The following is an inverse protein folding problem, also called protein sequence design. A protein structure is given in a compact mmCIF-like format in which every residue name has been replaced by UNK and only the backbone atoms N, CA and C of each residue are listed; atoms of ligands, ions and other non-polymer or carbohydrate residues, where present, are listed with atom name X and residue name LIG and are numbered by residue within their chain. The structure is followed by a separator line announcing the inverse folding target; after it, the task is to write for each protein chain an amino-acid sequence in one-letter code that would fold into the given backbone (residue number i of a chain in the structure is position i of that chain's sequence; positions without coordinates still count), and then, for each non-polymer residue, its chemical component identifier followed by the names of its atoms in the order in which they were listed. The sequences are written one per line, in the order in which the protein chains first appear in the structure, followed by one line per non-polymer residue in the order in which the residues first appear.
data_IF_935649969358
#
_entry.id   IF_935649969358
#
_cell.length_a   1.000
_cell.length_b   1.000
_cell.length_c   1.000
_cell.angle_alpha   90.00
_cell.angle_beta   90.00
_cell.angle_gamma   90.00
#
_symmetry.space_group_name_H-M   'P 1'
#
loop_
_entity.id
_entity.type
_entity.pdbx_description
1 polymer ?
#
# COMPACT_ATOMS: atom_id res chain seq x y z
N UNK A 1 -5.58 -6.93 -3.71
CA UNK A 1 -6.63 -6.23 -4.90
C UNK A 1 -6.45 -7.84 -5.55
N UNK A 2 -6.91 -7.80 -6.87
CA UNK A 2 -7.19 -8.60 -7.64
C UNK A 2 -6.59 -8.15 -9.05
N UNK A 3 -5.79 -9.06 -9.89
CA UNK A 3 -5.53 -8.87 -11.33
C UNK A 3 -6.96 -8.92 -12.39
N UNK A 4 -7.81 -8.17 -12.78
CA UNK A 4 -8.56 -8.18 -13.72
C UNK A 4 -8.27 -8.69 -15.02
N UNK A 5 -7.30 -8.24 -15.43
CA UNK A 5 -6.50 -8.53 -16.55
C UNK A 5 -5.80 -8.00 -17.06
N UNK A 6 -4.51 -8.96 -17.81
CA UNK A 6 -3.69 -8.43 -18.46
C UNK A 6 -3.28 -8.23 -19.66
N UNK A 7 -2.96 -7.22 -20.68
CA UNK A 7 -3.46 -6.79 -21.83
C UNK A 7 -2.22 -6.29 -21.98
N UNK A 8 -1.76 -6.15 -23.56
CA UNK A 8 -0.91 -5.17 -24.24
C UNK A 8 0.49 -4.64 -22.99
N UNK A 9 0.58 -5.68 -22.05
CA UNK A 9 2.07 -5.26 -21.37
C UNK A 9 1.41 -4.15 -20.11
N UNK A 10 0.19 -4.29 -19.81
CA UNK A 10 -0.78 -3.31 -18.94
C UNK A 10 -1.10 -4.59 -17.57
N UNK A 11 -1.28 -4.04 -17.08
CA UNK A 11 -1.89 -5.04 -15.69
C UNK A 11 -3.40 -4.18 -14.97
N UNK A 12 -4.25 -4.29 -15.28
CA UNK A 12 -5.38 -3.96 -14.95
C UNK A 12 -5.88 -4.46 -13.71
N UNK A 13 -5.93 -3.70 -12.56
CA UNK A 13 -6.43 -3.96 -11.04
C UNK A 13 -7.16 -3.26 -10.75
N UNK A 14 -8.15 -4.11 -10.02
CA UNK A 14 -9.37 -4.28 -9.21
C UNK A 14 -10.02 -3.43 -8.33
N UNK A 15 -10.06 -1.84 -7.57
CA UNK A 15 -9.96 -1.21 -6.87
C UNK A 15 -11.77 -0.67 -6.63
N UNK A 16 -12.13 -1.37 -5.34
CA UNK A 16 -13.01 -1.17 -5.14
C UNK A 16 -13.55 0.37 -4.51
N UNK A 17 -14.83 0.94 -4.84
CA UNK A 17 -15.00 1.97 -4.44
C UNK A 17 -16.00 2.06 -3.60
N UNK A 18 -16.63 1.13 -3.25
CA UNK A 18 -17.77 0.95 -1.90
C UNK A 18 -17.51 0.35 -0.65
N UNK A 19 -16.35 0.03 -0.54
CA UNK A 19 -15.64 -0.92 0.63
C UNK A 19 -15.14 -0.01 1.38
N UNK A 20 -15.73 0.15 2.96
CA UNK A 20 -15.42 1.13 3.38
C UNK A 20 -14.59 0.68 4.66
N UNK A 21 -14.63 -0.81 4.92
CA UNK A 21 -13.44 -1.72 5.79
C UNK A 21 -12.47 -2.28 5.36
N UNK A 22 -12.26 -2.42 3.90
CA UNK A 22 -11.14 -2.82 3.07
C UNK A 22 -10.04 -2.81 3.25
N UNK A 23 -9.15 -3.26 2.75
CA UNK A 23 -7.44 -2.92 2.58
C UNK A 23 -7.71 -1.47 1.40
N UNK A 24 -8.42 -1.34 0.32
CA UNK A 24 -8.31 -0.61 0.03
C UNK A 24 -9.35 0.51 0.28
N UNK A 25 -9.91 2.10 0.22
CA UNK A 25 -10.68 2.82 1.00
C UNK A 25 -10.62 4.19 0.13
N UNK A 26 -12.19 4.62 0.00
CA UNK A 26 -12.22 5.89 -0.83
C UNK A 26 -12.47 7.10 0.16
N UNK A 27 -11.36 8.07 0.25
CA UNK A 27 -11.44 8.97 1.05
C UNK A 27 -11.05 10.22 0.73
N UNK A 28 -11.32 11.45 1.21
CA UNK A 28 -11.51 13.35 0.67
C UNK A 28 -10.56 13.64 1.36
N UNK A 29 -9.97 14.70 0.67
CA UNK A 29 -8.77 15.87 1.23
C UNK A 29 -8.76 17.14 0.44
N UNK A 30 -8.31 17.83 1.01
CA UNK A 30 -8.38 19.22 -0.14
C UNK A 30 -6.67 19.36 -0.02
N UNK A 31 -5.14 19.16 0.79
CA UNK A 31 -4.29 18.53 0.12
C UNK A 31 -3.19 17.16 0.61
N UNK A 32 -2.78 16.96 0.11
CA UNK A 32 -1.59 15.77 1.04
C UNK A 32 -1.02 15.88 2.52
N UNK A 33 -1.08 17.69 2.65
CA UNK A 33 -0.76 17.94 4.21
C UNK A 33 -1.85 17.48 5.04
N UNK A 34 -3.11 17.27 4.53
CA UNK A 34 -4.27 17.09 5.07
C UNK A 34 -4.92 15.68 5.76
N UNK A 35 -5.12 15.36 6.93
CA UNK A 35 -6.03 14.34 6.81
C UNK A 35 -7.27 13.91 6.21
N UNK A 36 -6.94 12.89 5.32
CA UNK A 36 -8.30 12.00 4.68
C UNK A 36 -9.31 11.66 5.46
N UNK A 37 -10.38 12.17 5.37
CA UNK A 37 -11.81 11.51 5.64
C UNK A 37 -12.68 10.21 5.26
N UNK A 38 -13.36 9.62 5.63
CA UNK A 38 -13.73 8.69 4.94
C UNK A 38 -15.35 9.32 4.35
N UNK A 39 -15.90 9.10 3.22
CA UNK A 39 -16.95 9.57 2.12
C UNK A 39 -17.23 8.31 1.78
N UNK A 40 -18.86 8.57 1.96
CA UNK A 40 -20.29 7.63 1.76
C UNK A 40 -20.48 8.23 -0.04
N UNK A 41 -19.24 7.01 -0.68
CA UNK A 41 -19.46 7.33 -2.19
C UNK A 41 -20.79 6.73 -2.48
N UNK A 42 -21.53 6.05 -2.02
CA UNK A 42 -22.80 5.78 -2.65
C UNK A 42 -23.91 7.04 -2.82
N UNK A 43 -23.84 8.35 -2.00
CA UNK A 43 -24.40 9.17 -1.63
C UNK A 43 -23.68 10.69 -2.07
N UNK A 44 -22.29 10.54 -2.26
CA UNK A 44 -21.76 12.02 -2.14
C UNK A 44 -21.17 11.45 -3.68
N UNK A 45 -21.39 12.61 -4.74
CA UNK A 45 -20.66 12.67 -6.05
C UNK A 45 -18.91 12.81 -6.21
N UNK A 46 -18.17 12.04 -6.51
CA UNK A 46 -17.02 12.07 -6.82
C UNK A 46 -16.40 13.44 -7.30
N UNK A 47 -15.08 13.86 -6.82
CA UNK A 47 -14.61 14.82 -7.11
C UNK A 47 -13.06 14.89 -6.78
N UNK A 48 -12.40 16.04 -7.47
CA UNK A 48 -10.74 15.87 -7.39
C UNK A 48 -10.16 15.72 -5.81
N UNK A 49 -11.40 15.88 -4.35
CA UNK A 49 -11.05 15.66 -3.79
C UNK A 49 -10.35 14.29 -2.87
N UNK A 50 -11.60 13.16 -3.83
CA UNK A 50 -11.24 12.08 -3.87
C UNK A 50 -9.98 11.62 -4.34
N UNK A 51 -9.57 10.52 -2.89
CA UNK A 51 -8.01 9.63 -4.00
C UNK A 51 -8.64 8.35 -2.92
N UNK A 52 -7.60 7.71 -3.14
CA UNK A 52 -7.77 5.91 -2.91
C UNK A 52 -6.86 6.28 -1.76
N UNK A 53 -7.18 5.45 -0.54
CA UNK A 53 -6.02 4.73 -0.19
C UNK A 53 -6.09 3.15 -0.08
N UNK A 54 -4.91 3.11 -0.24
CA UNK A 54 -4.83 1.45 -0.28
C UNK A 54 -3.12 1.16 0.32
N UNK A 55 -3.94 0.27 1.87
CA UNK A 55 -2.96 -0.07 2.41
C UNK A 55 -2.18 -1.32 1.57
N UNK A 56 -1.33 -1.36 0.43
CA UNK A 56 -1.04 -2.50 -0.54
C UNK A 56 -0.22 -3.42 0.23
N UNK A 57 -0.33 -4.48 0.15
CA UNK A 57 0.69 -5.80 0.59
C UNK A 57 1.76 -6.12 -0.34
N UNK A 58 2.57 -7.42 -0.10
CA UNK A 58 3.65 -7.62 -0.86
C UNK A 58 3.76 -9.37 -1.41
N UNK A 59 2.90 -10.11 -0.69
CA UNK A 59 2.57 -11.23 -0.29
C UNK A 59 0.91 -11.84 0.03
N UNK A 60 1.51 -13.16 0.43
CA UNK A 60 0.29 -13.43 0.65
C UNK A 60 0.51 -15.20 1.03
N UNK A 61 0.31 -15.52 2.53
CA UNK A 61 0.23 -16.51 3.15
C UNK A 61 -0.53 -17.74 2.62
N UNK A 62 0.33 -19.10 1.99
CA UNK A 62 -0.46 -19.82 1.32
C UNK A 62 -1.33 -20.28 1.94
N UNK A 63 -1.31 -20.41 3.23
CA UNK A 63 -2.81 -21.17 3.70
C UNK A 63 -3.79 -20.30 3.76
N UNK A 64 -3.56 -19.13 3.49
CA UNK A 64 -5.12 -18.14 3.59
C UNK A 64 -5.55 -18.00 1.78
N UNK A 65 -6.59 -19.32 1.70
CA UNK A 65 -7.43 -19.76 0.43
C UNK A 65 -7.68 -18.30 0.11
N UNK A 66 -7.86 -17.14 0.82
CA UNK A 66 -9.02 -16.59 0.08
C UNK A 66 -7.79 -15.33 -0.66
N UNK A 67 -6.96 -15.07 0.11
CA UNK A 67 -6.06 -14.65 -0.99
C UNK A 67 -5.03 -15.08 -2.04
N UNK A 68 -5.05 -16.80 -2.12
CA UNK A 68 -4.81 -17.52 -2.83
C UNK A 68 -5.49 -17.40 -4.43
N UNK A 69 -6.60 -16.77 -4.01
CA UNK A 69 -7.91 -16.85 -4.97
C UNK A 69 -7.77 -15.97 -6.13
N UNK A 70 -6.82 -14.95 -5.24
CA UNK A 70 -6.62 -13.47 -5.93
C UNK A 70 -5.46 -13.49 -6.80
N UNK A 71 -4.23 -13.91 -6.39
CA UNK A 71 -3.08 -14.26 -7.12
C UNK A 71 -2.99 -14.96 -8.35
N UNK A 72 -2.38 -14.49 -9.45
CA UNK A 72 -1.95 -15.63 -10.29
C UNK A 72 -0.99 -16.37 -10.14
N UNK A 73 -0.02 -15.76 -9.15
CA UNK A 73 1.28 -16.57 -8.87
C UNK A 73 1.42 -17.31 -7.92
N UNK A 74 0.12 -18.38 -7.28
CA UNK A 74 -0.16 -18.90 -6.08
C UNK A 74 0.83 -20.07 -6.33
N UNK A 75 1.89 -20.38 -7.04
CA UNK A 75 2.92 -21.33 -7.57
C UNK A 75 4.18 -20.92 -7.20
N UNK A 76 4.07 -19.34 -7.11
CA UNK A 76 5.58 -19.13 -6.10
C UNK A 76 5.66 -19.03 -4.93
N UNK A 77 6.90 -19.72 -4.08
CA UNK A 77 6.78 -19.69 -2.96
C UNK A 77 8.30 -19.42 -2.95
N UNK A 78 7.93 -18.56 -1.30
CA UNK A 78 9.14 -18.58 0.12
C UNK A 78 8.84 -18.72 1.14
N UNK A 79 9.80 -18.53 1.94
CA UNK A 79 9.92 -18.37 3.13
C UNK A 79 9.88 -16.65 4.14
N UNK A 80 8.92 -16.00 4.40
CA UNK A 80 8.93 -15.42 5.36
C UNK A 80 9.86 -14.79 6.51
N UNK A 81 10.19 -13.70 7.03
CA UNK A 81 10.97 -13.54 8.19
C UNK A 81 10.29 -14.01 9.04
N UNK A 82 8.80 -13.91 9.12
CA UNK A 82 8.00 -15.09 10.02
C UNK A 82 7.69 -16.75 10.25
N UNK A 83 8.76 -17.17 9.22
CA UNK A 83 8.52 -18.41 8.84
C UNK A 83 7.57 -19.23 8.49
N UNK A 84 6.81 -18.82 7.58
CA UNK A 84 5.53 -18.79 6.94
C UNK A 84 5.87 -19.04 5.45
N UNK A 85 5.86 -20.29 4.89
CA UNK A 85 5.39 -20.44 3.65
C UNK A 85 4.15 -19.13 2.42
N UNK A 86 4.93 -18.26 2.09
CA UNK A 86 4.50 -16.95 1.44
C UNK A 86 4.19 -17.32 -0.51
N UNK A 87 3.29 -16.74 -1.02
CA UNK A 87 3.59 -16.60 -2.72
C UNK A 87 3.39 -14.87 -2.76
N UNK A 88 3.70 -14.71 -4.35
CA UNK A 88 4.03 -13.25 -4.51
C UNK A 88 2.67 -13.10 -4.91
N UNK A 89 2.05 -11.75 -4.15
CA UNK A 89 0.64 -11.44 -4.56
C UNK A 89 1.11 -9.51 -4.46
N UNK A 90 -0.06 -8.84 -5.29
CA UNK A 90 -0.36 -7.54 -4.87
C UNK A 90 1.35 -6.60 -5.98
N UNK A 91 1.75 -6.36 -4.99
CA UNK A 91 3.05 -5.26 -5.51
C UNK A 91 4.14 -6.70 -5.91
N UNK A 92 4.36 -6.90 -5.71
CA UNK A 92 5.18 -8.54 -6.13
C UNK A 92 4.81 -9.30 -7.54
N UNK A 93 3.60 -9.31 -7.67
CA UNK A 93 2.74 -9.75 -8.94
C UNK A 93 2.95 -8.64 -9.87
N UNK A 94 3.22 -7.40 -9.44
CA UNK A 94 2.93 -6.65 -10.45
C UNK A 94 4.30 -6.44 -10.57
N UNK A 95 5.37 -6.48 -9.62
CA UNK A 95 7.02 -6.15 -9.83
C UNK A 95 7.29 -7.38 -11.31
N UNK A 96 6.42 -8.82 -10.81
CA UNK A 96 7.11 -9.99 -11.80
C UNK A 96 6.55 -9.46 -13.10
N UNK A 97 5.28 -9.13 -13.57
CA UNK A 97 5.03 -9.06 -14.86
C UNK A 97 5.67 -8.21 -15.25
N UNK A 98 6.14 -6.81 -14.45
CA UNK A 98 7.00 -5.96 -15.07
C UNK A 98 8.42 -6.24 -15.95
N UNK A 99 8.81 -7.12 -14.93
CA UNK A 99 10.12 -8.16 -15.33
C UNK A 99 10.10 -9.08 -16.31
N UNK A 100 9.06 -9.48 -16.66
CA UNK A 100 8.44 -10.57 -17.70
C UNK A 100 8.59 -10.14 -18.85
N UNK A 101 7.98 -8.69 -18.72
CA UNK A 101 7.42 -7.77 -19.64
C UNK A 101 8.77 -7.01 -20.66
N UNK A 102 9.89 -7.48 -19.99
CA UNK A 102 11.13 -6.48 -19.91
C UNK A 102 11.00 -4.96 -19.69
N UNK A 103 10.18 -4.40 -18.75
CA UNK A 103 9.91 -3.33 -18.78
C UNK A 103 10.88 -2.51 -17.63
N UNK A 104 10.82 -3.46 -16.43
CA UNK A 104 12.15 -3.34 -15.44
C UNK A 104 12.90 -4.63 -15.70
N UNK A 105 14.25 -4.20 -15.61
CA UNK A 105 15.48 -5.11 -16.29
C UNK A 105 16.05 -5.63 -14.78
N UNK A 106 16.76 -6.66 -15.10
CA UNK A 106 17.33 -7.55 -13.72
C UNK A 106 18.59 -6.76 -13.25
N UNK A 107 18.97 -6.17 -14.11
CA UNK A 107 20.21 -5.16 -13.47
C UNK A 107 19.45 -3.89 -12.50
N UNK A 108 17.88 -3.46 -12.50
CA UNK A 108 17.40 -2.66 -11.67
C UNK A 108 16.95 -3.30 -10.44
N UNK A 109 16.91 -4.89 -10.86
CA UNK A 109 16.31 -5.71 -9.53
C UNK A 109 17.32 -6.20 -8.77
N UNK A 110 18.87 -5.98 -9.31
CA UNK A 110 20.26 -6.21 -8.51
C UNK A 110 20.43 -4.98 -7.90
N UNK A 111 20.24 -3.48 -8.41
CA UNK A 111 20.61 -2.75 -7.80
C UNK A 111 19.74 -2.44 -6.40
N UNK A 112 18.48 -2.69 -6.26
CA UNK A 112 17.49 -3.04 -5.50
C UNK A 112 18.28 -3.65 -4.40
N UNK A 113 18.36 -5.08 -4.59
CA UNK A 113 18.89 -5.48 -3.68
C UNK A 113 20.40 -5.86 -3.08
N UNK A 114 21.43 -5.16 -3.92
CA UNK A 114 22.62 -4.23 -3.02
C UNK A 114 22.30 -3.30 -1.88
N UNK A 115 21.33 -2.63 -2.34
CA UNK A 115 20.74 -1.36 -1.96
C UNK A 115 20.27 -1.49 -0.52
N UNK A 116 18.97 -3.21 -0.18
CA UNK A 116 18.75 -3.64 0.28
C UNK A 116 19.32 -4.03 1.36
N UNK A 117 20.45 -5.02 0.87
CA UNK A 117 21.79 -6.01 1.25
C UNK A 117 22.50 -5.31 2.64
N UNK A 118 22.60 -3.94 2.26
CA UNK A 118 23.69 -3.03 2.84
C UNK A 118 22.89 -2.18 3.46
N UNK A 119 21.81 -2.04 3.86
CA UNK A 119 21.08 -0.99 5.06
C UNK A 119 21.96 -1.57 6.36
N UNK A 120 22.21 -0.36 7.37
CA UNK A 120 22.67 -0.76 8.65
C UNK A 120 21.08 -0.99 8.68
N UNK A 121 21.37 -1.84 10.10
CA UNK A 121 20.19 -1.90 11.40
C UNK A 121 19.68 -0.97 12.24
N UNK A 122 20.42 0.02 12.01
CA UNK A 122 19.81 1.30 12.77
C UNK A 122 19.17 2.42 11.68
N UNK A 123 18.99 2.29 10.88
CA UNK A 123 18.33 2.96 9.76
C UNK A 123 16.95 2.37 8.81
N UNK A 124 16.15 1.32 9.92
CA UNK A 124 14.88 0.79 9.90
C UNK A 124 14.17 2.03 10.41
N UNK A 125 12.93 2.14 9.58
CA UNK A 125 11.68 3.05 10.29
C UNK A 125 11.43 2.53 11.28
N UNK A 126 11.26 1.28 11.66
CA UNK A 126 10.43 0.88 13.15
C UNK A 126 11.35 0.81 14.18
N UNK A 127 12.84 1.18 14.39
CA UNK A 127 13.53 1.38 15.26
C UNK A 127 13.88 3.50 15.41
N UNK A 128 13.53 3.55 14.50
CA UNK A 128 13.59 5.13 14.63
C UNK A 128 12.72 6.32 14.73
N UNK A 129 11.23 5.49 15.20
CA UNK A 129 10.10 6.32 14.86
C UNK A 129 9.18 5.92 16.33
N UNK A 130 8.97 6.51 17.25
CA UNK A 130 7.97 5.81 18.32
C UNK A 130 6.62 6.35 18.56
N UNK A 131 5.67 5.73 19.11
CA UNK A 131 4.49 6.30 19.19
C UNK A 131 4.67 6.99 20.61
N UNK A 132 4.15 8.72 20.84
CA UNK A 132 4.28 9.33 21.94
C UNK A 132 3.14 9.51 22.81
N UNK A 133 3.33 9.78 23.93
CA UNK A 133 2.26 10.33 24.90
C UNK A 133 2.81 11.39 25.68
N UNK A 134 1.94 12.27 25.32
CA UNK A 134 2.66 13.76 26.14
C UNK A 134 1.66 13.73 27.61
N UNK A 135 2.63 14.59 28.64
CA UNK A 135 2.22 14.13 30.01
C UNK A 135 0.98 15.00 30.18
N UNK A 136 0.31 14.16 31.30
CA UNK A 136 -1.34 14.10 31.67
C UNK A 136 -1.73 16.00 32.01
N UNK A 137 -2.54 16.45 31.70
CA UNK A 137 -2.88 17.86 32.41
C UNK A 137 -4.32 17.47 33.06
N UNK A 138 -4.36 18.04 34.32
CA UNK A 138 -5.96 17.84 34.68
C UNK A 138 -7.09 19.14 33.95
N UNK A 139 -8.02 18.11 33.75
CA UNK A 139 -8.98 19.03 32.76
C UNK A 139 -10.58 18.87 33.37
N UNK A 140 -11.10 19.76 34.24
CA UNK A 140 -12.71 19.61 34.22
C UNK A 140 -13.73 19.98 33.12
N UNK A 141 -14.65 18.66 33.35
CA UNK A 141 -15.42 18.70 32.28
C UNK A 141 -17.06 18.58 32.96
N UNK A 142 -17.68 19.55 32.55
CA UNK A 142 -19.11 19.18 33.61
C UNK A 142 -18.39 18.71 35.08
N UNK A 143 -17.94 19.52 35.55
CA UNK A 143 -17.96 19.09 37.20
C UNK A 143 -17.12 17.86 37.19
N UNK A 144 -16.38 17.12 36.27
CA UNK A 144 -16.15 15.99 36.47
C UNK A 144 -13.98 16.11 36.06
N UNK A 145 -13.46 15.51 36.91
CA UNK A 145 -11.91 15.53 36.80
C UNK A 145 -11.47 15.05 35.79
N UNK A 146 -10.85 14.90 34.83
CA UNK A 146 -9.89 14.08 33.65
C UNK A 146 -8.11 14.84 34.02
N UNK A 147 -7.53 13.30 33.54
CA UNK A 147 -6.19 13.59 33.52
C UNK A 147 -6.21 13.56 31.98
N UNK A 148 -6.02 14.56 31.29
CA UNK A 148 -6.06 14.51 29.53
C UNK A 148 -4.67 14.18 28.99
N UNK A 149 -4.65 13.65 28.26
CA UNK A 149 -3.22 13.36 27.46
C UNK A 149 -3.38 13.38 26.03
N UNK A 150 -2.30 13.76 25.53
CA UNK A 150 -2.79 12.97 23.92
C UNK A 150 -1.47 12.56 23.57
N UNK A 151 -1.93 11.13 22.30
CA UNK A 151 -1.31 9.67 21.30
C UNK A 151 -1.04 10.87 20.40
N UNK A 152 0.83 10.89 19.71
CA UNK A 152 0.88 11.07 18.77
C UNK A 152 1.48 10.09 18.25
N UNK A 153 1.19 9.83 16.70
CA UNK A 153 1.55 9.30 15.53
C UNK A 153 2.74 9.19 14.72
N UNK A 154 3.85 9.49 14.50
CA UNK A 154 4.26 9.53 13.11
C UNK A 154 3.64 9.55 12.30
N UNK A 155 4.19 10.05 11.23
CA UNK A 155 3.43 10.32 9.45
C UNK A 155 4.49 10.43 9.03
N UNK A 156 5.07 9.20 7.91
CA UNK A 156 6.28 10.00 6.87
C UNK A 156 5.42 10.09 5.46
N UNK A 157 6.00 11.01 4.30
CA UNK A 157 5.20 10.86 3.59
C UNK A 157 6.24 11.04 1.66
N UNK A 158 6.10 10.06 1.77
CA UNK A 158 6.96 10.19 0.06
C UNK A 158 6.33 10.12 -1.28
N UNK A 159 6.65 11.53 -1.83
CA UNK A 159 5.78 11.72 -2.86
C UNK A 159 6.48 11.15 -4.22
N UNK A 160 5.81 10.68 -4.92
CA UNK A 160 6.77 10.53 -6.35
C UNK A 160 6.26 11.40 -7.83
N UNK A 161 7.03 11.56 -8.25
CA UNK A 161 7.24 12.81 -9.41
C UNK A 161 6.32 13.17 -10.00
N UNK A 162 5.11 12.37 -9.74
CA UNK A 162 3.93 12.61 -10.29
C UNK A 162 3.35 13.32 -8.65
N UNK A 163 2.73 14.09 -8.51
CA UNK A 163 2.22 15.12 -7.80
C UNK A 163 1.42 14.16 -6.57
N UNK A 164 0.48 13.70 -7.33
CA UNK A 164 -0.68 12.62 -7.41
C UNK A 164 -0.46 11.74 -6.86
N UNK A 165 0.85 10.98 -6.95
CA UNK A 165 0.72 9.39 -6.15
C UNK A 165 2.09 9.57 -5.25
N UNK A 166 1.38 9.42 -3.95
CA UNK A 166 2.19 8.74 -2.98
C UNK A 166 1.89 7.76 -1.84
N UNK A 167 2.62 7.98 -0.90
CA UNK A 167 3.02 6.45 0.32
C UNK A 167 3.08 7.15 1.42
N UNK A 168 1.93 7.15 2.49
CA UNK A 168 2.20 7.18 3.75
C UNK A 168 2.45 5.87 4.62
N UNK A 169 3.55 6.38 5.71
CA UNK A 169 3.93 5.16 6.37
C UNK A 169 3.78 6.06 7.67
N UNK A 170 2.79 5.28 8.81
CA UNK A 170 2.20 5.54 9.63
C UNK A 170 2.55 4.76 10.50
N UNK A 171 3.37 4.90 12.07
CA UNK A 171 3.58 3.99 12.91
C UNK A 171 2.34 4.06 13.88
N UNK A 172 2.47 2.84 14.05
CA UNK A 172 1.05 2.42 14.67
C UNK A 172 0.97 0.82 15.95
N UNK A 173 0.65 0.93 16.44
CA UNK A 173 0.66 -0.17 17.20
C UNK A 173 0.61 -1.53 16.55
N UNK A 174 0.93 -2.75 16.84
CA UNK A 174 0.91 -4.19 16.37
C UNK A 174 -0.83 -4.30 16.90
N UNK A 175 -1.33 -5.02 15.98
CA UNK A 175 -2.44 -5.82 16.61
C UNK A 175 -2.40 -7.34 17.06
N UNK A 176 -2.18 -7.79 18.25
CA UNK A 176 -2.26 -8.38 19.07
C UNK A 176 -0.83 -9.00 19.00
N UNK A 177 -0.23 -8.01 19.00
CA UNK A 177 1.60 -7.88 19.27
C UNK A 177 2.09 -7.12 19.92
N UNK A 178 3.45 -7.30 20.85
CA UNK A 178 4.15 -6.41 21.38
C UNK A 178 4.93 -5.22 20.63
N UNK A 179 4.88 -3.96 20.53
CA UNK A 179 5.29 -3.06 20.13
C UNK A 179 4.60 -2.34 18.92
N UNK A 180 5.06 -1.08 18.03
CA UNK A 180 4.76 -0.63 16.84
C UNK A 180 5.08 -1.25 15.57
N UNK A 181 4.57 -0.79 14.63
CA UNK A 181 4.79 -1.17 13.31
C UNK A 181 4.44 -0.29 12.19
N UNK A 182 4.89 0.02 11.15
CA UNK A 182 5.30 1.12 10.06
C UNK A 182 4.03 0.12 9.38
N UNK A 183 2.94 1.19 9.11
CA UNK A 183 1.94 0.74 8.38
C UNK A 183 1.93 1.55 6.78
N UNK A 184 1.96 0.72 5.67
CA UNK A 184 2.39 1.96 4.37
C UNK A 184 0.90 1.89 3.39
N UNK A 185 0.75 2.78 3.15
CA UNK A 185 -0.57 3.17 2.34
C UNK A 185 -0.08 4.03 1.31
N UNK A 186 -0.52 3.13 0.03
CA UNK A 186 0.02 3.64 -1.02
C UNK A 186 -1.54 4.73 -1.72
N UNK A 187 -1.30 6.23 -2.03
CA UNK A 187 -2.45 7.53 -1.74
C UNK A 187 -2.38 7.82 -3.48
N UNK A 188 -3.59 7.67 -4.24
CA UNK A 188 -3.59 8.22 -5.39
C UNK A 188 -4.76 8.64 -6.22
N UNK A 189 -4.98 10.06 -6.60
CA UNK A 189 -6.42 10.37 -6.93
C UNK A 189 -7.41 9.45 -7.55
N UNK A 190 -8.65 9.62 -7.33
CA UNK A 190 -9.89 8.98 -8.11
C UNK A 190 -9.54 9.16 -9.71
N UNK A 191 -8.85 10.06 -10.11
CA UNK A 191 -8.77 10.28 -11.30
C UNK A 191 -7.57 9.30 -12.16
N UNK A 192 -6.99 8.75 -11.15
CA UNK A 192 -5.68 7.74 -12.19
C UNK A 192 -6.76 6.44 -12.09
N UNK A 193 -8.14 6.41 -11.86
CA UNK A 193 -9.29 5.15 -12.16
C UNK A 193 -9.56 5.18 -13.32
N UNK A 194 -9.57 4.32 -13.85
CA UNK A 194 -10.40 4.38 -15.30
C UNK A 194 -11.93 3.65 -14.88
N UNK A 195 -13.10 3.73 -15.39
CA UNK A 195 -14.24 3.16 -15.45
C UNK A 195 -14.41 1.74 -15.57
N UNK A 196 -15.36 0.87 -15.15
CA UNK A 196 -15.45 -0.08 -16.23
C UNK A 196 -16.14 -0.15 -16.95
N UNK A 197 -15.86 -0.77 -18.52
CA UNK A 197 -16.91 -0.56 -19.51
C UNK A 197 -17.85 -0.48 -19.54
N UNK A 198 -18.40 0.75 -20.24
CA UNK A 198 -19.91 0.71 -20.30
C UNK A 198 -20.08 2.12 -19.27
N UNK A 199 -19.52 2.29 -18.15
CA UNK A 199 -19.78 3.52 -17.48
C UNK A 199 -19.06 4.53 -17.40
N UNK A 200 -20.00 5.70 -17.07
CA UNK A 200 -19.60 7.10 -16.94
C UNK A 200 -18.36 7.42 -16.05
N UNK A 201 -17.46 8.47 -16.57
CA UNK A 201 -16.56 8.68 -15.91
C UNK A 201 -16.85 9.41 -14.13
N UNK A 202 -15.90 9.01 -13.25
CA UNK A 202 -16.00 8.98 -12.05
C UNK A 202 -16.39 10.44 -11.17
N UNK A 203 -16.25 11.39 -12.34
CA UNK A 203 -16.40 12.79 -11.43
C UNK A 203 -17.42 12.88 -11.61
N UNK A 204 -18.43 13.64 -10.87
CA UNK A 204 -19.55 14.47 -11.00
C UNK A 204 -20.58 13.09 -10.63
N UNK A 205 -20.48 12.16 -10.40
CA UNK A 205 -21.72 10.97 -9.76
C UNK A 205 -21.44 9.92 -8.91
N UNK A 206 -22.41 9.80 -8.61
CA UNK A 206 -21.95 8.67 -7.32
C UNK A 206 -22.03 7.07 -7.50
N UNK A 207 -20.97 6.06 -6.11
CA UNK A 207 -20.79 4.57 -6.89
C UNK A 207 -21.95 3.91 -7.06
N UNK A 208 -22.14 3.08 -7.44
CA UNK A 208 -23.08 1.74 -7.70
C UNK A 208 -22.74 0.94 -6.06
N UNK A 209 -23.88 -0.23 -6.20
CA UNK A 209 -23.35 -1.03 -5.30
C UNK A 209 -22.29 -2.04 -5.83
N UNK A 210 -20.92 -2.26 -4.61
CA UNK A 210 -20.51 -3.12 -5.04
C UNK A 210 -19.10 -2.60 -6.47
N UNK A 211 -19.49 -1.40 -6.74
CA UNK A 211 -18.61 -1.02 -8.04
C UNK A 211 -17.34 -0.85 -7.71
N UNK A 212 -16.30 -1.43 -8.50
CA UNK A 212 -15.17 -1.34 -8.66
C UNK A 212 -14.76 -0.47 -9.66
N UNK A 213 -13.47 0.31 -10.09
CA UNK A 213 -12.50 0.84 -10.95
C UNK A 213 -11.51 0.04 -10.88
N UNK A 214 -10.19 0.39 -12.75
CA UNK A 214 -9.44 -0.04 -12.72
C UNK A 214 -8.60 1.31 -12.32
N UNK A 215 -7.22 0.61 -11.80
CA UNK A 215 -6.24 0.99 -11.81
C UNK A 215 -5.31 0.38 -12.89
N UNK A 216 -4.91 0.93 -13.87
CA UNK A 216 -3.80 0.61 -14.94
C UNK A 216 -2.67 1.23 -14.68
N UNK A 217 -2.24 -0.24 -14.50
CA UNK A 217 -0.23 -0.03 -14.58
C UNK A 217 0.12 -0.39 -16.02
N UNK A 218 1.24 0.65 -15.96
CA UNK A 218 1.70 0.03 -17.49
C UNK A 218 3.65 0.45 -17.11
N UNK A 219 4.22 1.03 -18.65
CA UNK A 219 5.74 1.46 -18.10
C UNK A 219 5.65 2.81 -17.69
N UNK A 220 4.50 3.60 -18.03
CA UNK A 220 5.06 4.86 -17.00
C UNK A 220 4.90 4.85 -15.44
N UNK A 221 4.52 3.20 -14.68
CA UNK A 221 4.41 3.28 -13.69
C UNK A 221 5.62 2.78 -13.17
N UNK A 222 6.35 2.25 -13.67
CA UNK A 222 7.95 1.66 -13.55
C UNK A 222 8.41 2.07 -12.33
N UNK A 223 8.74 2.93 -12.24
CA UNK A 223 9.23 3.99 -11.32
C UNK A 223 8.82 3.88 -9.79
N UNK A 224 7.34 3.82 -9.51
CA UNK A 224 6.08 3.56 -8.99
C UNK A 224 6.46 2.34 -8.45
N UNK A 225 6.83 1.25 -9.04
CA UNK A 225 6.84 -0.52 -8.41
C UNK A 225 8.77 -0.68 -7.74
N UNK A 226 9.15 0.19 -8.68
CA UNK A 226 10.91 0.10 -8.00
C UNK A 226 10.97 0.78 -6.73
N UNK A 227 11.01 1.90 -6.51
CA UNK A 227 10.79 2.90 -5.29
C UNK A 227 9.83 2.14 -4.05
N UNK A 228 8.08 2.21 -4.38
CA UNK A 228 7.70 0.94 -3.38
C UNK A 228 8.61 -0.13 -2.97
N UNK A 229 9.24 -0.97 -3.98
CA UNK A 229 10.28 -1.87 -2.92
C UNK A 229 10.78 -1.71 -1.81
N UNK A 230 11.91 -0.31 -2.48
CA UNK A 230 13.07 0.47 -1.86
C UNK A 230 11.96 0.29 -0.35
N UNK A 231 11.11 1.29 -0.58
CA UNK A 231 10.48 1.78 1.06
C UNK A 231 10.18 0.64 1.39
N UNK A 232 9.45 -0.32 1.03
CA UNK A 232 9.27 -1.76 2.12
C UNK A 232 10.17 -1.89 2.68
N UNK A 233 11.52 -2.16 1.65
CA UNK A 233 13.09 -3.19 2.24
C UNK A 233 13.10 -2.13 3.36
N UNK A 234 12.90 -0.71 3.56
CA UNK A 234 13.56 -0.08 5.00
C UNK A 234 12.01 -0.02 5.96
N UNK A 235 11.25 -0.54 5.69
CA UNK A 235 10.17 -0.38 7.00
C UNK A 235 10.78 -0.95 8.55
N UNK A 236 11.42 -2.01 8.16
CA UNK A 236 11.51 -2.93 9.51
C UNK A 236 12.51 -3.94 8.85
N UNK A 237 13.88 -4.77 9.65
CA UNK A 237 14.31 -5.98 9.28
C UNK A 237 13.52 -7.12 8.83
N UNK A 238 12.30 -7.15 8.98
CA UNK A 238 11.26 -8.36 8.68
C UNK A 238 10.99 -7.94 7.35
N UNK A 239 10.72 -7.18 6.63
CA UNK A 239 10.13 -6.36 5.48
C UNK A 239 11.26 -6.46 4.81
N UNK A 240 12.62 -5.76 5.46
CA UNK A 240 13.92 -6.60 4.16
C UNK A 240 14.11 -7.60 3.79
N UNK A 241 14.09 -8.70 5.02
CA UNK A 241 14.50 -9.99 4.39
C UNK A 241 12.78 -9.98 3.56
N UNK A 242 11.90 -10.33 3.95
CA UNK A 242 10.64 -10.65 2.93
C UNK A 242 10.77 -9.89 1.36
N UNK A 243 11.46 -8.72 1.25
CA UNK A 243 11.77 -8.24 -0.35
C UNK A 243 12.86 -8.63 -1.04
N UNK A 244 13.81 -9.01 0.06
CA UNK A 244 14.67 -9.88 -0.45
C UNK A 244 14.64 -11.02 -1.20
N UNK A 245 14.05 -11.69 -0.36
CA UNK A 245 13.47 -12.68 -1.07
C UNK A 245 12.05 -13.06 -2.40
N UNK A 246 11.78 -11.73 -1.77
CA UNK A 246 10.40 -11.99 -3.33
C UNK A 246 11.27 -11.13 -4.18
N UNK A 247 12.90 -10.54 -4.35
CA UNK A 247 13.11 -10.20 -5.80
C UNK A 247 14.08 -10.79 -6.02
N UNK A 248 14.86 -11.85 -5.15
CA UNK A 248 15.33 -13.25 -5.75
C UNK A 248 14.40 -14.15 -6.29
N UNK A 249 13.54 -14.35 -5.83
CA UNK A 249 12.59 -15.52 -6.83
C UNK A 249 12.30 -14.58 -8.41
N UNK A 250 11.90 -13.05 -7.97
CA UNK A 250 11.68 -12.66 -8.90
C UNK A 250 12.56 -12.81 -10.50
N UNK A 251 13.67 -12.37 -9.66
CA UNK A 251 15.18 -12.51 -10.80
C UNK A 251 15.32 -13.77 -11.23
N UNK A 252 15.01 -14.47 -10.53
CA UNK A 252 15.12 -16.61 -11.07
C UNK A 252 13.99 -16.95 -11.69
N UNK A 253 12.59 -16.30 -12.19
CA UNK A 253 11.57 -17.07 -12.62
C UNK A 253 11.15 -16.07 -13.69
N UNK A 254 11.05 -14.76 -13.72
CA UNK A 254 11.21 -13.86 -14.70
C UNK A 254 11.52 -13.85 -16.17
#
# INVERSE_FOLDING_TARGET
MRISKLEDNKIYVEIPLTSQSGKARVKIRNSFYKYGLPTATKQNPFSQKHYIEWQIGYDADKFDNDKMKLTSLKNTEFIGANGKNKSLYELSEYLFYFVKWNIISIDEINYILSFLENINKNNFLDSNFQILRSHPIQRNILGIDFYFSEVRYPLLVYKFDNFDILVEIIIREKQRAIGSQPMLYVCFPITQLVPFKNKSALLGRVAETKEFAYLVLDSKDKQFLLESFKIFGILSPSHNHDIIQILDIIKNIA
#
